data_IF_738571019905
#
_entry.id   IF_738571019905
#
_cell.length_a   1.000
_cell.length_b   1.000
_cell.length_c   1.000
_cell.angle_alpha   90.00
_cell.angle_beta   90.00
_cell.angle_gamma   90.00
#
_symmetry.space_group_name_H-M   'P 1'
#
loop_
_entity.id
_entity.type
_entity.pdbx_description
1 polymer ?
#
# COMPACT_ATOMS: atom_id res chain seq x y z
N UNK A 1 28.31 19.06 -49.29
CA UNK A 1 28.11 19.36 -50.57
C UNK A 1 28.09 17.90 -51.44
N UNK A 2 27.61 17.49 -52.06
CA UNK A 2 26.61 16.40 -52.90
C UNK A 2 26.39 15.72 -51.91
N UNK A 3 24.96 15.18 -51.74
CA UNK A 3 23.67 15.52 -53.12
C UNK A 3 24.07 14.29 -53.66
N UNK A 4 23.02 13.42 -54.07
CA UNK A 4 23.09 12.43 -55.46
C UNK A 4 22.03 11.85 -55.03
N UNK A 5 20.50 12.14 -55.36
CA UNK A 5 19.50 11.25 -55.61
C UNK A 5 19.52 10.45 -56.63
N UNK A 6 18.68 9.29 -56.41
CA UNK A 6 17.68 8.46 -57.80
C UNK A 6 16.91 7.71 -57.12
N UNK A 7 15.48 8.80 -58.09
CA UNK A 7 14.22 8.50 -58.57
C UNK A 7 14.32 7.49 -59.38
N UNK A 8 12.69 6.78 -59.44
CA UNK A 8 11.97 6.78 -60.68
C UNK A 8 12.38 5.44 -61.74
N UNK A 9 11.58 4.25 -62.59
CA UNK A 9 10.44 4.36 -62.01
C UNK A 9 10.65 2.82 -62.89
N UNK A 10 9.24 1.66 -63.13
CA UNK A 10 8.21 1.39 -62.94
C UNK A 10 7.62 0.26 -62.67
N UNK A 11 6.12 -0.08 -62.10
CA UNK A 11 5.78 -1.71 -61.98
C UNK A 11 4.28 -1.44 -61.92
N UNK A 12 3.78 -1.17 -62.24
CA UNK A 12 1.90 -1.62 -62.13
C UNK A 12 1.89 -3.31 -61.99
N UNK A 13 0.70 -3.76 -62.31
CA UNK A 13 -0.91 -3.35 -62.02
C UNK A 13 -1.93 -4.56 -61.01
N UNK A 14 -3.00 -3.28 -60.59
CA UNK A 14 -3.75 -4.10 -60.23
C UNK A 14 -4.13 -4.82 -59.08
N UNK A 15 -5.28 -4.54 -58.94
CA UNK A 15 -6.42 -4.92 -57.70
C UNK A 15 -7.14 -6.19 -57.69
N UNK A 16 -6.85 -7.35 -56.24
CA UNK A 16 -8.31 -7.58 -56.18
C UNK A 16 -8.66 -7.50 -54.64
N UNK A 17 -9.58 -7.11 -54.60
CA UNK A 17 -10.61 -7.41 -53.58
C UNK A 17 -10.87 -8.80 -52.69
N UNK A 18 -10.31 -9.12 -51.60
CA UNK A 18 -10.85 -10.53 -50.86
C UNK A 18 -11.31 -9.74 -49.16
N UNK A 19 -12.49 -10.52 -49.78
CA UNK A 19 -13.65 -10.23 -48.20
C UNK A 19 -12.99 -11.49 -47.08
N UNK A 20 -13.12 -10.73 -46.19
CA UNK A 20 -13.07 -12.29 -45.15
C UNK A 20 -14.06 -13.09 -45.16
N UNK A 21 -14.09 -14.34 -45.22
CA UNK A 21 -15.07 -15.49 -44.79
C UNK A 21 -15.35 -15.54 -43.76
N UNK A 22 -16.72 -15.56 -43.75
CA UNK A 22 -17.20 -16.29 -42.31
C UNK A 22 -17.42 -17.16 -42.33
N UNK A 23 -17.07 -18.05 -41.21
CA UNK A 23 -17.13 -19.06 -41.01
C UNK A 23 -17.77 -19.36 -39.89
N UNK A 24 -19.22 -20.02 -40.00
CA UNK A 24 -20.14 -20.61 -39.28
C UNK A 24 -19.38 -21.53 -37.96
N UNK A 25 -19.77 -21.08 -36.94
CA UNK A 25 -19.42 -21.84 -35.45
C UNK A 25 -21.44 -22.83 -35.80
N UNK A 26 -21.23 -23.82 -35.27
CA UNK A 26 -22.29 -24.83 -35.23
C UNK A 26 -22.94 -24.53 -34.26
N UNK A 27 -24.34 -23.82 -33.62
CA UNK A 27 -24.97 -24.13 -32.59
C UNK A 27 -25.20 -24.97 -32.06
N UNK A 28 -24.09 -25.98 -30.91
CA UNK A 28 -24.41 -26.88 -30.17
C UNK A 28 -25.51 -26.83 -28.92
N UNK A 29 -26.61 -27.16 -28.89
CA UNK A 29 -27.94 -27.04 -28.01
C UNK A 29 -27.52 -28.18 -26.90
N UNK A 30 -27.84 -27.14 -25.49
CA UNK A 30 -27.54 -27.76 -24.15
C UNK A 30 -28.96 -28.26 -23.87
N UNK A 31 -29.19 -29.19 -23.80
CA UNK A 31 -30.26 -30.06 -23.13
C UNK A 31 -30.30 -30.05 -21.86
N UNK A 32 -30.67 -29.66 -20.82
CA UNK A 32 -30.42 -30.58 -19.04
C UNK A 32 -30.83 -31.27 -18.90
N UNK A 33 -29.48 -32.30 -18.56
CA UNK A 33 -30.06 -33.25 -17.89
C UNK A 33 -30.80 -33.70 -16.13
N UNK A 34 -31.48 -34.25 -15.78
CA UNK A 34 -31.99 -34.11 -14.49
C UNK A 34 -31.34 -34.35 -13.73
N UNK A 35 -31.50 -34.41 -12.75
CA UNK A 35 -30.78 -34.53 -11.32
C UNK A 35 -31.14 -35.77 -10.57
N UNK A 36 -30.73 -36.66 -10.48
CA UNK A 36 -30.93 -37.99 -9.82
C UNK A 36 -30.21 -37.70 -8.06
N UNK A 37 -31.62 -37.95 -7.50
CA UNK A 37 -31.17 -38.24 -5.62
C UNK A 37 -30.64 -38.85 -5.41
N UNK A 38 -29.34 -39.03 -4.96
CA UNK A 38 -28.60 -39.55 -3.95
C UNK A 38 -29.11 -39.71 -2.55
N UNK A 39 -29.62 -41.07 -1.97
CA UNK A 39 -29.93 -41.58 -0.62
C UNK A 39 -28.57 -41.30 -0.24
N UNK A 40 -28.59 -41.45 1.48
CA UNK A 40 -27.71 -41.48 2.27
C UNK A 40 -27.45 -42.83 3.00
N UNK A 41 -26.09 -43.28 2.90
CA UNK A 41 -25.67 -44.32 4.38
C UNK A 41 -24.76 -43.95 4.68
N UNK A 42 -24.10 -43.65 5.95
CA UNK A 42 -23.38 -43.39 6.61
C UNK A 42 -22.48 -45.00 6.95
N UNK A 43 -20.82 -45.06 6.91
CA UNK A 43 -19.91 -45.70 7.63
C UNK A 43 -19.06 -44.94 7.81
N UNK A 44 -18.00 -44.55 8.96
CA UNK A 44 -17.12 -43.78 9.55
C UNK A 44 -15.82 -44.98 9.66
N UNK A 45 -14.94 -44.34 9.10
CA UNK A 45 -13.64 -45.12 9.51
C UNK A 45 -12.94 -43.74 9.13
N UNK A 46 -12.18 -43.42 10.73
CA UNK A 46 -11.01 -42.33 10.30
C UNK A 46 -9.80 -43.15 9.81
N UNK A 47 -8.91 -42.49 8.93
CA UNK A 47 -7.85 -42.90 8.74
C UNK A 47 -6.91 -41.89 8.11
N UNK A 48 -5.69 -41.55 8.67
CA UNK A 48 -4.49 -39.98 8.93
C UNK A 48 -3.98 -39.83 7.63
N UNK A 49 -4.80 -38.72 7.49
CA UNK A 49 -4.30 -37.84 6.46
C UNK A 49 -2.62 -37.25 6.20
N UNK A 50 -1.69 -38.39 5.68
CA UNK A 50 -0.90 -38.12 4.97
C UNK A 50 -1.55 -36.96 4.04
N UNK A 51 -0.85 -35.71 4.31
CA UNK A 51 -0.93 -34.52 3.11
C UNK A 51 -0.05 -34.91 1.78
N UNK A 52 -0.55 -35.80 0.95
CA UNK A 52 -0.02 -35.89 -0.04
C UNK A 52 0.41 -34.60 -0.62
N UNK A 53 1.12 -33.79 -1.47
CA UNK A 53 1.46 -33.39 -2.52
C UNK A 53 0.96 -32.91 -3.46
N UNK A 54 0.15 -32.73 -3.72
CA UNK A 54 -0.47 -32.37 -5.05
C UNK A 54 0.27 -31.43 -6.12
N UNK A 55 1.38 -32.44 -6.85
CA UNK A 55 1.91 -32.03 -7.60
C UNK A 55 0.95 -31.35 -9.35
N UNK A 56 1.07 -29.75 -9.25
CA UNK A 56 0.35 -28.76 -9.97
C UNK A 56 0.94 -29.35 -11.29
N UNK A 57 0.17 -29.53 -12.23
CA UNK A 57 0.95 -29.98 -14.00
C UNK A 57 0.68 -28.82 -14.44
N UNK A 58 1.34 -27.72 -14.00
CA UNK A 58 1.27 -25.84 -14.83
C UNK A 58 1.84 -26.26 -15.86
N UNK A 59 2.47 -27.42 -16.91
CA UNK A 59 3.09 -27.57 -18.07
C UNK A 59 1.83 -26.92 -19.25
N UNK A 60 0.96 -26.55 -18.73
CA UNK A 60 -0.25 -25.68 -19.58
C UNK A 60 -0.18 -24.38 -19.94
N UNK A 61 0.24 -23.49 -18.33
CA UNK A 61 0.08 -22.39 -18.19
C UNK A 61 1.37 -21.55 -18.67
N UNK A 62 1.15 -20.40 -19.41
CA UNK A 62 1.65 -19.65 -20.10
C UNK A 62 2.50 -18.83 -19.18
N UNK A 63 4.12 -19.45 -18.82
CA UNK A 63 4.99 -18.64 -18.02
C UNK A 63 5.44 -17.17 -18.64
N UNK A 64 5.58 -16.27 -17.92
CA UNK A 64 6.28 -14.98 -18.18
C UNK A 64 7.83 -15.39 -18.67
N UNK A 65 8.22 -14.31 -19.72
CA UNK A 65 9.36 -14.38 -20.13
C UNK A 65 10.21 -14.85 -19.44
N UNK A 66 11.49 -16.14 -19.11
CA UNK A 66 12.59 -15.55 -18.75
C UNK A 66 12.51 -16.43 -17.41
N UNK A 67 11.02 -17.63 -17.46
CA UNK A 67 10.94 -18.42 -16.04
C UNK A 67 10.58 -19.70 -16.40
N UNK A 68 11.48 -20.50 -15.86
CA UNK A 68 11.03 -22.05 -16.12
C UNK A 68 10.44 -22.58 -15.39
N UNK A 69 9.58 -22.32 -14.25
CA UNK A 69 8.64 -23.20 -13.64
C UNK A 69 8.24 -22.05 -12.46
N UNK A 70 6.71 -22.00 -12.15
CA UNK A 70 6.19 -21.55 -11.13
C UNK A 70 6.63 -21.80 -9.54
N UNK A 71 7.05 -23.11 -9.24
CA UNK A 71 7.61 -23.59 -7.70
C UNK A 71 8.92 -24.10 -8.06
N UNK A 72 9.49 -24.14 -7.32
CA UNK A 72 11.16 -24.94 -7.36
C UNK A 72 10.85 -26.52 -6.80
N UNK A 73 11.38 -27.43 -7.59
CA UNK A 73 10.80 -28.67 -7.36
C UNK A 73 12.25 -29.19 -5.42
N UNK A 74 13.08 -28.61 -5.59
CA UNK A 74 14.14 -29.01 -4.74
C UNK A 74 14.47 -27.57 -3.98
N UNK A 75 14.50 -27.93 -2.58
CA UNK A 75 15.01 -26.58 -1.71
C UNK A 75 16.42 -25.40 -2.01
N UNK A 76 16.96 -26.10 -2.88
CA UNK A 76 18.21 -25.36 -3.50
C UNK A 76 17.87 -25.00 -5.32
N UNK A 77 17.14 -23.71 -5.30
CA UNK A 77 17.16 -23.37 -7.12
C UNK A 77 17.35 -21.93 -7.15
N UNK A 78 17.93 -21.92 -8.79
CA UNK A 78 18.57 -20.29 -8.74
C UNK A 78 17.07 -19.55 -8.37
N UNK A 79 16.99 -18.49 -7.72
CA UNK A 79 16.09 -17.56 -7.77
C UNK A 79 15.71 -16.73 -8.88
N UNK A 80 16.81 -16.60 -9.88
CA UNK A 80 16.62 -15.57 -11.03
C UNK A 80 15.27 -16.38 -11.91
N UNK A 81 15.17 -17.95 -11.92
CA UNK A 81 14.04 -19.19 -13.09
C UNK A 81 12.98 -18.98 -12.45
N UNK A 82 12.90 -18.25 -11.21
CA UNK A 82 11.29 -18.14 -10.28
C UNK A 82 11.06 -17.47 -9.86
N UNK A 83 9.18 -17.11 -10.22
CA UNK A 83 8.72 -15.85 -9.58
C UNK A 83 9.03 -15.87 -7.99
N UNK A 84 9.04 -14.48 -7.38
CA UNK A 84 9.39 -14.35 -5.65
C UNK A 84 7.97 -15.05 -5.65
N UNK A 85 7.74 -15.83 -4.60
CA UNK A 85 6.53 -16.07 -4.53
C UNK A 85 6.12 -15.28 -3.53
N UNK A 86 4.43 -14.94 -3.24
CA UNK A 86 3.31 -13.66 -2.81
C UNK A 86 2.86 -14.78 -1.32
N UNK A 87 3.15 -14.12 -0.09
CA UNK A 87 3.28 -14.68 1.38
C UNK A 87 1.55 -14.59 1.83
N UNK A 88 1.13 -15.45 2.62
CA UNK A 88 0.29 -14.55 3.24
C UNK A 88 0.96 -13.52 4.83
N UNK A 89 0.23 -12.62 4.66
CA UNK A 89 0.95 -11.35 5.60
C UNK A 89 1.36 -12.11 6.82
N UNK A 90 0.68 -13.05 7.16
CA UNK A 90 0.96 -13.66 8.99
C UNK A 90 1.94 -14.31 8.95
N UNK A 91 2.31 -15.33 7.47
CA UNK A 91 3.29 -16.46 7.58
C UNK A 91 4.75 -15.34 6.70
N UNK A 92 4.65 -13.80 6.57
CA UNK A 92 5.46 -12.89 5.83
C UNK A 92 5.97 -12.59 7.33
N UNK A 93 5.25 -11.85 8.00
CA UNK A 93 5.96 -12.03 9.75
C UNK A 93 6.78 -12.53 10.54
N UNK A 94 5.94 -13.71 10.39
CA UNK A 94 6.52 -15.15 11.50
C UNK A 94 8.11 -14.94 10.22
N UNK A 95 8.21 -15.00 8.87
CA UNK A 95 9.63 -15.19 8.79
C UNK A 95 10.00 -14.29 9.10
N UNK A 96 9.91 -12.66 9.27
CA UNK A 96 10.75 -11.70 9.01
C UNK A 96 11.13 -12.00 10.71
N UNK A 97 10.64 -12.51 11.54
CA UNK A 97 11.00 -13.07 13.02
C UNK A 97 12.22 -14.22 13.01
N UNK A 98 11.77 -15.09 12.43
CA UNK A 98 12.76 -16.47 11.90
C UNK A 98 13.77 -15.81 11.37
N UNK A 99 13.95 -14.95 10.49
CA UNK A 99 15.29 -14.42 9.71
C UNK A 99 15.80 -13.48 11.03
N UNK A 100 15.73 -12.86 12.18
CA UNK A 100 16.18 -11.73 13.03
C UNK A 100 16.70 -12.80 14.22
N UNK A 101 15.87 -13.59 14.27
CA UNK A 101 16.27 -15.27 15.39
C UNK A 101 17.98 -15.56 14.45
N UNK A 102 17.86 -15.77 13.37
CA UNK A 102 18.93 -16.84 12.52
C UNK A 102 20.01 -15.68 12.34
N UNK A 103 19.78 -14.43 11.83
CA UNK A 103 20.69 -13.72 11.43
C UNK A 103 21.20 -13.03 12.90
N UNK A 104 21.28 -13.51 14.05
CA UNK A 104 21.54 -13.01 15.84
C UNK A 104 21.10 -11.80 15.65
N UNK A 105 20.60 -10.86 15.25
CA UNK A 105 20.27 -9.55 15.00
C UNK A 105 19.40 -8.95 16.45
N UNK A 106 19.90 -7.48 16.53
CA UNK A 106 18.59 -6.77 18.24
C UNK A 106 17.23 -7.00 18.00
N UNK A 107 16.47 -7.57 18.67
CA UNK A 107 15.15 -7.51 18.27
C UNK A 107 14.17 -6.73 18.43
N UNK A 108 14.23 -5.41 18.49
CA UNK A 108 14.07 -3.71 18.54
C UNK A 108 13.77 -3.49 16.73
N UNK A 109 14.33 -4.17 16.18
CA UNK A 109 14.59 -3.86 14.72
C UNK A 109 13.00 -3.54 14.12
N UNK A 110 13.02 -2.30 13.22
CA UNK A 110 12.15 -1.53 12.67
C UNK A 110 11.66 -2.42 11.42
N UNK A 111 10.37 -2.85 11.77
CA UNK A 111 9.64 -3.46 10.34
C UNK A 111 9.17 -2.22 9.50
N UNK A 112 9.49 -2.17 8.39
CA UNK A 112 9.11 -1.10 7.16
C UNK A 112 8.04 -1.80 6.39
N UNK A 113 7.13 -1.56 5.65
CA UNK A 113 6.00 -1.56 4.66
C UNK A 113 6.81 -0.72 3.13
N UNK A 114 6.51 -1.57 1.92
CA UNK A 114 7.04 -0.97 0.70
C UNK A 114 5.59 -1.46 -0.17
N UNK A 115 4.99 -0.10 -0.47
CA UNK A 115 4.14 -0.10 -1.27
C UNK A 115 4.38 0.25 -2.60
N UNK A 116 3.61 -0.49 -3.67
CA UNK A 116 3.81 0.07 -4.95
C UNK A 116 2.46 0.26 -5.37
N UNK A 117 1.98 1.61 -6.02
CA UNK A 117 0.96 2.38 -6.06
C UNK A 117 0.43 2.27 -7.50
N UNK A 118 -0.73 1.95 -8.31
CA UNK A 118 -1.32 2.37 -9.35
C UNK A 118 -1.82 3.31 -9.23
N UNK A 119 -0.84 4.97 -9.57
CA UNK A 119 -1.76 6.35 -9.37
C UNK A 119 -2.27 6.55 -10.82
N UNK A 120 -2.50 5.46 -11.80
CA UNK A 120 -3.08 6.54 -12.34
C UNK A 120 -4.65 6.08 -13.21
N UNK A 121 -4.85 7.10 -13.32
CA UNK A 121 -6.32 6.99 -13.62
C UNK A 121 -7.38 6.98 -15.06
N UNK A 122 -8.18 6.48 -15.60
CA UNK A 122 -8.76 6.90 -16.65
C UNK A 122 -8.74 8.07 -17.48
N UNK A 123 -8.28 8.00 -19.13
CA UNK A 123 -8.09 9.26 -19.68
C UNK A 123 -6.91 10.67 -18.91
N UNK A 124 -5.95 10.00 -18.98
CA UNK A 124 -4.85 10.80 -18.66
C UNK A 124 -4.45 10.88 -17.21
N UNK A 125 -5.86 11.16 -16.21
CA UNK A 125 -5.42 11.75 -14.40
C UNK A 125 -4.67 10.98 -14.15
N UNK A 126 -4.33 11.46 -12.88
CA UNK A 126 -3.16 10.54 -11.95
C UNK A 126 -4.10 10.97 -10.50
N UNK A 127 -3.70 10.25 -9.87
CA UNK A 127 -3.87 10.56 -8.18
C UNK A 127 -2.93 10.85 -7.87
N UNK A 128 -2.93 12.70 -7.07
CA UNK A 128 -1.98 13.60 -6.70
C UNK A 128 -1.25 12.73 -5.67
N UNK A 129 -0.09 12.90 -5.88
CA UNK A 129 1.10 12.60 -4.56
C UNK A 129 0.91 13.60 -3.34
N UNK A 130 -0.12 12.18 -2.40
CA UNK A 130 -0.50 12.18 -1.09
C UNK A 130 0.64 12.38 0.00
N UNK A 131 0.07 12.66 1.08
CA UNK A 131 0.59 12.88 2.36
C UNK A 131 -0.58 12.42 3.46
N UNK A 132 -0.66 11.20 4.01
CA UNK A 132 -1.84 11.08 4.95
C UNK A 132 -1.17 10.95 6.41
N UNK A 133 -1.87 11.11 7.37
CA UNK A 133 -1.54 10.70 8.67
C UNK A 133 -2.72 10.27 9.44
N UNK A 134 -2.11 8.80 9.80
CA UNK A 134 -3.34 7.53 10.16
C UNK A 134 -3.03 7.25 11.89
N UNK A 135 -3.81 7.21 12.74
CA UNK A 135 -3.61 6.87 13.68
C UNK A 135 -3.29 5.31 14.12
N UNK A 136 -2.41 4.81 14.16
CA UNK A 136 -2.04 3.05 14.55
C UNK A 136 -2.58 2.55 15.64
N UNK A 137 -3.24 1.89 15.42
CA UNK A 137 -4.05 0.76 16.71
C UNK A 137 -2.69 0.54 18.09
N UNK A 138 -1.43 0.40 17.55
CA UNK A 138 -0.62 0.08 18.47
C UNK A 138 0.74 0.83 18.22
N UNK A 139 1.07 1.39 19.11
CA UNK A 139 2.50 2.53 19.08
C UNK A 139 3.37 1.84 19.37
N UNK A 140 4.87 2.29 18.49
CA UNK A 140 5.86 1.51 18.74
C UNK A 140 7.11 2.16 19.35
N UNK A 141 6.98 3.73 19.30
CA UNK A 141 7.38 4.70 19.86
C UNK A 141 7.09 5.03 21.22
N UNK A 142 8.20 5.24 21.77
CA UNK A 142 8.53 5.84 23.02
C UNK A 142 7.84 7.29 23.59
N UNK A 143 8.13 7.92 22.32
CA UNK A 143 7.72 9.02 21.89
C UNK A 143 6.28 9.30 21.87
N UNK A 144 5.29 10.97 22.27
CA UNK A 144 4.40 11.58 21.63
C UNK A 144 4.95 12.48 20.83
N UNK A 145 4.60 12.34 19.68
CA UNK A 145 4.65 13.37 18.78
C UNK A 145 4.43 14.59 19.00
N UNK A 146 5.36 15.98 19.09
CA UNK A 146 5.08 17.34 18.99
C UNK A 146 4.32 18.04 18.04
N UNK A 147 3.24 18.77 19.29
CA UNK A 147 2.63 19.79 18.23
C UNK A 147 2.77 21.02 18.53
N UNK A 148 2.46 21.95 17.58
CA UNK A 148 2.19 23.36 17.41
C UNK A 148 0.95 23.53 16.82
N UNK A 149 0.32 24.58 17.39
CA UNK A 149 -1.10 25.47 16.96
C UNK A 149 -0.96 26.47 16.89
N UNK A 150 -1.10 26.99 15.74
CA UNK A 150 -1.79 28.28 15.19
C UNK A 150 -2.73 28.75 15.08
N UNK A 151 -3.35 29.74 16.31
CA UNK A 151 -4.09 30.44 16.99
C UNK A 151 -4.55 31.94 17.54
N UNK A 152 -5.14 32.82 16.48
CA UNK A 152 -5.34 33.89 17.11
C UNK A 152 -6.24 34.59 18.10
N UNK A 153 -7.58 33.63 18.16
CA UNK A 153 -8.24 33.20 19.57
C UNK A 153 -7.96 33.33 20.09
N UNK A 154 -7.99 33.51 21.74
CA UNK A 154 -7.51 33.23 23.25
C UNK A 154 -8.02 31.96 23.54
N UNK A 155 -9.14 32.10 23.14
CA UNK A 155 -10.43 30.62 23.92
C UNK A 155 -9.42 29.07 23.29
N UNK A 156 -9.50 29.67 22.03
CA UNK A 156 -9.02 28.26 21.52
C UNK A 156 -8.03 28.13 21.26
N UNK A 157 -6.73 29.13 21.91
CA UNK A 157 -5.40 29.03 22.06
C UNK A 157 -5.49 28.06 23.97
N UNK A 158 -6.61 28.30 24.44
CA UNK A 158 -6.68 27.59 25.71
C UNK A 158 -6.70 26.09 25.36
N UNK A 159 -7.72 26.24 24.59
CA UNK A 159 -8.11 24.32 24.52
C UNK A 159 -6.50 23.57 23.79
N UNK A 160 -6.00 24.34 23.11
CA UNK A 160 -5.34 23.32 22.65
C UNK A 160 -3.82 23.38 23.77
N UNK A 161 -3.74 24.41 24.59
CA UNK A 161 -3.19 23.71 25.69
C UNK A 161 -3.08 23.15 26.68
N UNK A 162 -4.71 22.80 26.90
CA UNK A 162 -5.29 21.69 27.88
C UNK A 162 -5.38 20.58 27.07
N UNK A 163 -5.27 20.54 25.65
CA UNK A 163 -5.35 18.95 25.21
C UNK A 163 -3.39 18.90 25.05
N UNK A 164 -2.69 19.76 25.61
CA UNK A 164 -0.80 19.44 25.59
C UNK A 164 -0.67 19.82 24.32
N UNK A 165 -1.22 20.83 23.77
CA UNK A 165 -0.24 21.31 22.70
C UNK A 165 1.11 22.19 23.18
N UNK A 166 2.25 21.58 22.38
CA UNK A 166 3.43 22.24 23.40
C UNK A 166 3.91 23.51 22.85
N UNK A 167 3.36 24.26 21.80
CA UNK A 167 3.55 25.65 21.09
C UNK A 167 2.44 26.14 20.82
N UNK A 168 1.88 27.02 21.39
CA UNK A 168 0.40 27.68 20.56
C UNK A 168 0.51 29.09 20.69
N UNK A 169 0.31 29.57 19.48
CA UNK A 169 0.68 31.21 19.42
C UNK A 169 -0.09 31.58 18.00
N UNK A 170 0.07 32.65 17.84
CA UNK A 170 -0.91 33.48 16.89
C UNK A 170 0.44 33.97 15.96
N UNK A 171 0.88 34.99 15.38
CA UNK A 171 1.80 35.68 14.37
C UNK A 171 3.14 35.38 15.04
N UNK A 172 3.28 35.72 16.05
CA UNK A 172 4.35 35.79 17.20
C UNK A 172 5.02 34.44 16.98
N UNK A 173 4.51 33.23 17.05
CA UNK A 173 4.87 31.84 16.71
C UNK A 173 5.93 32.25 15.34
N UNK A 174 5.25 32.63 14.06
CA UNK A 174 5.58 32.64 13.09
C UNK A 174 7.04 33.06 12.84
N UNK A 175 7.19 34.09 13.23
CA UNK A 175 9.16 34.58 13.64
C UNK A 175 9.57 33.46 13.95
N UNK A 176 9.27 33.07 15.36
CA UNK A 176 10.22 31.97 15.99
C UNK A 176 10.61 30.70 15.23
N UNK A 177 9.71 30.36 14.44
CA UNK A 177 9.78 29.59 13.22
C UNK A 177 11.04 29.98 12.27
N UNK A 178 10.75 30.85 11.56
CA UNK A 178 11.24 31.32 10.80
C UNK A 178 13.22 31.48 11.18
N UNK A 179 13.04 31.64 12.50
CA UNK A 179 14.50 32.05 13.24
C UNK A 179 15.07 30.59 13.66
N UNK A 180 14.21 29.24 13.49
CA UNK A 180 14.59 28.18 14.07
C UNK A 180 14.57 28.02 15.56
N UNK A 181 14.54 29.07 16.44
CA UNK A 181 13.78 28.89 17.94
C UNK A 181 12.73 27.41 18.31
N UNK A 182 11.93 27.50 17.40
CA UNK A 182 10.93 26.76 17.39
C UNK A 182 10.98 25.05 16.83
N UNK A 183 10.81 24.45 16.41
CA UNK A 183 10.57 23.40 15.31
C UNK A 183 10.08 21.97 16.75
N UNK A 184 8.42 21.67 15.77
CA UNK A 184 7.48 20.47 15.78
C UNK A 184 7.54 19.42 14.92
N UNK A 185 6.95 18.41 14.99
CA UNK A 185 6.21 17.23 14.20
C UNK A 185 5.05 17.68 13.40
N UNK A 186 4.41 18.45 13.77
CA UNK A 186 3.03 18.59 13.31
C UNK A 186 2.77 19.84 13.39
N UNK A 187 2.24 20.76 12.39
CA UNK A 187 1.64 21.93 12.31
C UNK A 187 0.46 21.75 12.48
N UNK A 188 -0.46 22.39 12.78
CA UNK A 188 -1.93 22.77 13.32
C UNK A 188 -2.68 23.92 12.97
N UNK A 189 -2.94 24.36 12.11
CA UNK A 189 -4.07 25.62 11.97
C UNK A 189 -5.25 26.02 11.67
N UNK A 190 -6.01 27.18 12.74
CA UNK A 190 -7.27 27.56 12.25
C UNK A 190 -6.87 27.99 10.59
N UNK A 191 -8.11 27.85 10.34
CA UNK A 191 -8.32 28.78 8.40
C UNK A 191 -7.89 30.14 8.67
N UNK A 192 -8.17 30.66 9.71
CA UNK A 192 -8.22 32.45 9.85
C UNK A 192 -6.66 32.59 10.14
N UNK A 193 -5.85 31.79 10.20
CA UNK A 193 -4.04 32.47 10.57
C UNK A 193 -3.28 31.31 9.24
N UNK A 194 -4.20 30.60 8.43
CA UNK A 194 -3.60 30.31 7.19
C UNK A 194 -2.65 31.75 6.43
N UNK A 195 -3.25 32.89 6.17
CA UNK A 195 -2.50 33.98 5.33
C UNK A 195 -1.52 34.23 6.00
N UNK A 196 -1.17 34.14 7.27
CA UNK A 196 0.07 34.74 7.92
C UNK A 196 0.89 33.43 8.22
N UNK A 197 0.43 32.40 8.42
CA UNK A 197 1.35 30.99 7.72
C UNK A 197 2.16 31.23 6.90
N UNK A 198 1.47 31.55 5.61
CA UNK A 198 2.21 31.78 4.03
C UNK A 198 3.78 31.84 3.92
N UNK A 199 4.51 32.74 4.73
CA UNK A 199 5.86 32.97 4.95
C UNK A 199 6.95 31.23 5.07
N UNK A 200 6.10 30.57 5.93
CA UNK A 200 6.38 29.40 6.36
C UNK A 200 6.52 28.11 4.86
N UNK A 201 5.57 28.33 4.05
CA UNK A 201 5.72 27.57 2.97
C UNK A 201 7.02 26.80 2.85
N UNK A 202 7.82 27.64 2.35
CA UNK A 202 9.35 27.54 1.64
C UNK A 202 10.52 26.36 3.03
N UNK A 203 10.04 26.75 4.38
CA UNK A 203 10.71 26.29 5.50
C UNK A 203 10.37 24.78 5.82
N UNK A 204 8.87 24.74 6.36
CA UNK A 204 8.04 23.63 6.48
C UNK A 204 8.03 22.74 5.77
N UNK A 205 7.74 23.42 4.25
CA UNK A 205 7.55 22.38 3.08
C UNK A 205 6.14 20.90 2.83
N UNK A 206 6.89 19.96 3.42
CA UNK A 206 5.82 18.59 3.95
C UNK A 206 5.07 18.99 4.85
N UNK A 207 5.72 19.63 6.20
CA UNK A 207 4.71 19.79 7.54
C UNK A 207 4.00 20.63 7.32
N UNK A 208 3.87 21.81 6.48
CA UNK A 208 3.05 22.72 6.24
C UNK A 208 1.59 22.91 6.38
N UNK A 209 0.71 23.37 6.87
CA UNK A 209 -1.00 23.08 7.65
C UNK A 209 -1.34 22.99 5.83
N UNK A 210 -2.48 22.12 5.58
CA UNK A 210 -3.06 21.52 4.15
C UNK A 210 -4.58 21.01 5.08
N UNK A 211 -5.36 21.33 3.91
CA UNK A 211 -7.07 20.98 4.64
C UNK A 211 -7.00 19.78 3.90
N UNK A 212 -6.50 19.38 2.55
CA UNK A 212 -6.46 17.85 2.37
C UNK A 212 -5.80 16.55 3.09
N UNK A 213 -5.15 17.38 4.80
CA UNK A 213 -4.42 16.47 5.18
C UNK A 213 -4.69 16.45 6.59
N UNK A 214 -6.18 17.24 7.09
CA UNK A 214 -6.96 17.54 7.48
C UNK A 214 -6.10 18.15 9.55
N UNK A 215 -5.24 18.71 9.12
CA UNK A 215 -3.90 19.59 9.85
C UNK A 215 -4.99 21.21 9.98
N UNK A 216 -5.78 21.64 8.90
CA UNK A 216 -6.72 23.03 9.25
C UNK A 216 -7.79 22.45 9.34
N UNK A 217 -8.42 23.08 10.23
CA UNK A 217 -9.77 22.78 11.00
C UNK A 217 -10.18 23.90 11.94
N UNK A 218 -11.17 23.77 12.11
CA UNK A 218 -11.78 24.47 13.42
C UNK A 218 -11.73 23.75 14.67
N UNK A 219 -12.01 22.42 14.78
CA UNK A 219 -12.07 21.61 15.84
C UNK A 219 -10.72 21.17 16.17
N UNK A 220 -10.39 21.95 17.06
CA UNK A 220 -8.43 21.50 17.41
C UNK A 220 -8.56 20.60 18.58
N UNK A 221 -9.46 20.21 19.43
CA UNK A 221 -9.45 19.38 20.27
C UNK A 221 -9.28 17.94 19.41
N UNK A 222 -10.38 17.71 18.78
CA UNK A 222 -10.30 16.46 17.44
C UNK A 222 -8.92 16.12 17.09
N UNK A 223 -8.29 17.81 16.29
CA UNK A 223 -7.19 17.29 15.65
C UNK A 223 -5.95 17.23 16.82
N UNK A 224 -5.89 17.02 17.64
CA UNK A 224 -4.79 17.49 18.61
C UNK A 224 -4.56 16.27 19.25
N UNK A 225 -5.47 15.22 19.30
CA UNK A 225 -5.91 13.58 19.61
C UNK A 225 -5.50 12.57 18.28
N UNK A 226 -5.88 12.83 17.38
CA UNK A 226 -5.53 13.14 15.84
C UNK A 226 -4.08 12.65 15.80
N UNK A 227 -3.07 14.10 15.95
CA UNK A 227 -1.60 13.84 15.17
C UNK A 227 -0.99 13.75 16.38
N UNK A 228 -1.12 14.08 18.02
CA UNK A 228 -0.10 13.69 18.79
C UNK A 228 -0.29 11.72 18.39
N UNK A 229 -0.89 11.77 18.11
CA UNK A 229 -0.61 9.58 17.98
C UNK A 229 -0.60 9.44 16.50
N UNK A 230 -0.18 10.13 16.14
CA UNK A 230 -0.98 10.19 14.52
C UNK A 230 0.57 9.98 13.29
N UNK A 231 0.48 8.97 12.97
CA UNK A 231 1.67 8.06 11.97
C UNK A 231 1.46 8.81 10.49
N UNK A 232 3.03 9.73 9.79
CA UNK A 232 2.43 10.54 9.15
C UNK A 232 3.39 9.86 7.75
N UNK A 233 2.82 9.56 6.51
CA UNK A 233 3.28 8.65 5.44
C UNK A 233 3.55 9.31 4.45
N UNK A 234 3.90 9.29 3.34
CA UNK A 234 4.01 9.73 1.90
C UNK A 234 3.85 9.07 0.93
N UNK A 235 3.67 9.47 -0.02
CA UNK A 235 3.81 8.62 -1.60
C UNK A 235 4.99 9.76 -2.14
N UNK A 236 6.23 8.87 -2.59
CA UNK A 236 7.54 9.32 -2.95
C UNK A 236 6.96 9.31 -4.64
N UNK A 237 7.95 10.12 -5.59
CA UNK A 237 7.84 10.39 -7.10
C UNK A 237 7.54 9.12 -7.64
N UNK A 238 7.98 7.90 -7.21
CA UNK A 238 8.15 6.68 -7.76
C UNK A 238 6.56 5.76 -7.41
N UNK A 239 5.49 6.54 -7.61
CA UNK A 239 4.24 6.02 -6.58
C UNK A 239 4.77 4.80 -5.81
N UNK A 240 5.51 5.27 -4.68
CA UNK A 240 5.76 4.06 -3.71
C UNK A 240 5.81 4.78 -2.57
N UNK A 241 5.21 4.14 -1.60
CA UNK A 241 4.73 4.31 0.29
C UNK A 241 6.17 3.85 0.67
N UNK A 242 7.08 4.25 1.18
CA UNK A 242 8.35 3.35 2.41
C UNK A 242 8.00 3.93 3.61
N UNK A 243 7.43 3.24 4.44
CA UNK A 243 7.43 3.88 6.03
C UNK A 243 7.57 2.78 7.30
N UNK A 244 8.47 3.01 8.36
CA UNK A 244 8.00 1.81 9.30
C UNK A 244 6.66 1.81 9.96
N UNK A 245 6.25 0.78 10.24
CA UNK A 245 5.03 0.21 10.98
C UNK A 245 4.94 -0.38 12.24
N UNK A 246 6.39 -0.75 12.63
CA UNK A 246 6.67 -1.55 13.96
C UNK A 246 8.04 -2.17 14.34
N UNK A 247 7.89 -2.41 15.33
CA UNK A 247 9.55 -3.08 15.67
C UNK A 247 9.22 -4.55 15.58
N UNK A 248 10.56 -5.73 15.50
CA UNK A 248 9.72 -6.67 15.56
C UNK A 248 9.71 -7.72 16.15
N UNK A 249 9.88 -6.94 18.05
CA UNK A 249 9.59 -7.68 19.16
C UNK A 249 8.18 -7.58 19.75
N UNK A 250 7.02 -6.15 18.49
CA UNK A 250 5.53 -6.55 18.93
C UNK A 250 4.78 -8.07 18.37
N UNK A 251 4.13 -8.49 18.99
CA UNK A 251 3.35 -9.67 19.00
C UNK A 251 2.60 -9.37 17.22
N UNK A 252 2.75 -10.10 16.75
CA UNK A 252 2.56 -9.91 15.17
C UNK A 252 0.84 -9.93 14.67
N UNK A 253 -0.07 -10.08 15.94
CA UNK A 253 -1.30 -9.67 15.51
C UNK A 253 -1.38 -7.75 15.80
N UNK A 254 -0.67 -7.49 16.24
CA UNK A 254 -0.15 -6.21 16.78
C UNK A 254 0.25 -5.24 15.26
N UNK A 255 1.12 -5.89 14.93
CA UNK A 255 1.51 -5.45 13.08
C UNK A 255 0.69 -5.66 12.14
N UNK A 256 -0.20 -6.69 12.21
CA UNK A 256 -0.85 -7.32 11.39
C UNK A 256 -2.01 -6.07 11.42
N UNK A 257 -2.65 -5.65 12.65
CA UNK A 257 -3.91 -4.58 13.05
C UNK A 257 -3.02 -2.88 12.36
N UNK A 258 -1.91 -3.21 12.43
CA UNK A 258 -0.99 -1.69 12.25
C UNK A 258 -0.92 -1.81 10.64
N UNK A 259 -0.42 -2.53 10.01
CA UNK A 259 -0.72 -2.81 8.69
C UNK A 259 -2.10 -3.01 8.08
N UNK A 260 -2.64 -3.33 8.66
CA UNK A 260 -4.23 -3.12 8.16
C UNK A 260 -4.94 -1.84 8.31
N UNK A 261 -4.46 -0.77 9.14
CA UNK A 261 -5.08 0.45 9.24
C UNK A 261 -4.09 1.30 8.20
N UNK A 262 -3.06 1.28 7.77
CA UNK A 262 -2.23 1.78 6.37
C UNK A 262 -2.58 1.66 5.36
N UNK A 263 -3.06 0.19 5.17
CA UNK A 263 -3.78 -0.75 4.01
C UNK A 263 -4.96 0.08 3.49
N UNK A 264 -5.81 0.62 4.82
CA UNK A 264 -7.35 0.70 4.41
C UNK A 264 -7.07 2.33 4.06
N UNK A 265 -6.34 2.89 5.13
CA UNK A 265 -6.03 4.31 4.63
C UNK A 265 -5.88 4.74 3.20
N UNK A 266 -4.57 3.73 2.89
CA UNK A 266 -4.12 4.26 1.07
C UNK A 266 -5.05 4.23 0.52
N UNK A 267 -5.91 2.76 0.48
CA UNK A 267 -6.84 2.27 -0.37
C UNK A 267 -8.50 3.58 -0.07
N UNK A 268 -8.14 4.54 0.75
CA UNK A 268 -9.42 5.57 0.91
C UNK A 268 -8.92 6.45 0.14
N UNK A 269 -7.75 6.80 -0.40
CA UNK A 269 -7.47 8.00 -1.21
C UNK A 269 -7.42 8.00 -2.77
N UNK A 270 -8.22 6.87 -3.62
CA UNK A 270 -8.50 6.17 -4.45
C UNK A 270 -10.17 5.60 -4.19
N UNK A 271 -10.99 6.26 -5.65
CA UNK A 271 -12.25 5.64 -5.49
C UNK A 271 -12.50 4.19 -5.74
N UNK A 272 -13.61 3.25 -5.25
CA UNK A 272 -13.33 2.13 -5.48
C UNK A 272 -13.50 1.21 -6.69
N UNK A 273 -14.53 2.21 -7.52
CA UNK A 273 -14.90 2.44 -9.03
C UNK A 273 -13.47 1.96 -9.75
N UNK A 274 -12.65 2.50 -9.51
CA UNK A 274 -11.24 2.33 -10.12
C UNK A 274 -10.36 0.62 -10.21
N UNK A 275 -11.05 0.22 -9.38
CA UNK A 275 -10.44 -1.43 -8.78
C UNK A 275 -8.85 -1.35 -7.95
N UNK A 276 -8.32 -2.06 -7.91
CA UNK A 276 -7.37 -2.38 -6.84
C UNK A 276 -6.26 -1.13 -6.96
N UNK A 277 -6.19 -0.74 -5.93
CA UNK A 277 -4.94 0.32 -5.88
C UNK A 277 -3.45 0.54 -5.86
N UNK A 278 -3.27 -1.00 -4.97
CA UNK A 278 -1.62 -1.41 -4.89
C UNK A 278 -1.55 -2.40 -5.51
N UNK A 279 -0.18 -2.34 -6.50
CA UNK A 279 0.30 -3.42 -7.31
C UNK A 279 1.13 -4.49 -6.53
N UNK A 280 1.99 -3.77 -5.95
CA UNK A 280 2.53 -4.49 -5.10
C UNK A 280 3.12 -4.14 -3.52
N UNK A 281 2.68 -5.25 -2.51
CA UNK A 281 3.41 -4.96 -0.76
C UNK A 281 4.60 -5.85 -0.61
N UNK A 282 5.04 -5.24 -0.24
CA UNK A 282 6.50 -6.04 0.42
C UNK A 282 6.35 -5.29 2.12
N UNK A 283 6.74 -6.39 3.31
CA UNK A 283 7.38 -6.07 4.12
C UNK A 283 8.97 -6.73 4.58
N UNK A 284 9.79 -5.79 5.33
CA UNK A 284 11.63 -5.93 5.53
C UNK A 284 11.39 -5.27 6.68
N UNK A 285 12.43 -6.13 7.22
CA UNK A 285 13.48 -5.35 8.70
C UNK A 285 14.17 -4.70 7.62
N UNK A 286 15.59 -4.07 8.90
CA UNK A 286 16.44 -2.98 8.55
C UNK A 286 17.73 -4.35 7.45
N UNK A 287 17.99 -5.31 8.17
CA UNK A 287 18.29 -6.32 7.81
C UNK A 287 18.21 -7.41 7.12
N UNK A 288 16.92 -8.09 7.21
CA UNK A 288 16.51 -8.98 6.61
C UNK A 288 16.35 -9.05 4.95
N UNK A 289 15.89 -10.41 4.31
CA UNK A 289 15.07 -10.02 2.81
C UNK A 289 14.11 -9.35 3.03
N UNK A 290 13.55 -8.51 1.98
CA UNK A 290 12.14 -8.20 1.93
C UNK A 290 11.15 -8.94 0.77
N UNK A 291 10.15 -9.47 1.68
CA UNK A 291 9.26 -11.10 2.11
C UNK A 291 7.82 -9.71 1.19
N UNK A 292 7.49 -10.70 -0.04
CA UNK A 292 6.31 -9.89 -0.94
C UNK A 292 5.26 -10.81 -0.26
N UNK A 293 4.12 -9.83 0.16
CA UNK A 293 2.57 -10.38 0.74
C UNK A 293 1.39 -10.17 -0.54
N UNK A 294 0.54 -10.60 0.23
CA UNK A 294 -0.65 -10.73 -0.48
C UNK A 294 -1.59 -9.09 0.31
N UNK A 295 -1.73 -8.32 -0.29
CA UNK A 295 -2.17 -7.07 0.79
C UNK A 295 -3.88 -7.28 0.46
N UNK A 296 -4.33 -8.33 -0.26
CA UNK A 296 -5.98 -8.69 -0.42
C UNK A 296 -6.27 -9.07 0.72
N UNK A 297 -5.73 -10.16 1.40
CA UNK A 297 -5.73 -10.70 2.65
C UNK A 297 -5.94 -9.82 4.05
N UNK A 298 -5.64 -9.06 3.92
CA UNK A 298 -5.85 -7.97 4.83
C UNK A 298 -7.40 -7.21 4.91
N UNK A 299 -7.13 -6.92 3.67
CA UNK A 299 -8.37 -5.89 3.30
C UNK A 299 -9.42 -6.65 3.56
N UNK A 300 -9.61 -8.15 2.94
CA UNK A 300 -10.79 -8.52 2.74
C UNK A 300 -10.30 -10.06 3.36
N UNK A 301 -10.93 -10.13 4.64
CA UNK A 301 -10.45 -11.70 5.82
C UNK A 301 -11.16 -12.78 4.18
N UNK A 302 -10.51 -13.91 4.27
CA UNK A 302 -10.74 -15.04 3.53
C UNK A 302 -12.25 -15.33 4.42
N UNK A 303 -13.33 -15.94 3.21
CA UNK A 303 -14.76 -16.29 4.03
C UNK A 303 -14.38 -17.47 4.88
N UNK A 304 -14.46 -17.01 5.96
CA UNK A 304 -14.93 -18.28 6.78
C UNK A 304 -15.43 -19.43 6.45
N UNK A 305 -14.43 -20.40 5.86
CA UNK A 305 -15.39 -21.85 5.06
C UNK A 305 -16.32 -22.29 5.76
N UNK A 306 -17.35 -22.63 5.07
CA UNK A 306 -18.70 -22.76 6.00
C UNK A 306 -19.11 -24.09 5.98
N UNK A 307 -18.21 -25.12 6.71
CA UNK A 307 -18.25 -26.16 7.26
C UNK A 307 -19.87 -26.96 7.31
#
# INVERSE_FOLDING_TARGET
MASCVRTLLKGGYLLTSRTPRVCHLPARSYAPARAQKKKEVKKEVEKEVKKEKRVIDDSARHKPYGLTAWAPVDDVYVARFYPRPVLAPAVALLRLKLYQELDATAPDQPVYIDLKLDMKLEKKKTVDAFVSTVQLPHSFSTGLNTVAVFTENPEQAQVAREQGAQFVGGPELVEQILEDEVSADFYISVPEMLPKIVPLKNKLRKKFPKSKRGSVGVNIPKMMAMFKTGFEYQVEKDCYVRTQIATLDMPTEHILANVKSILTDVCSHRPAEYGPFIERSILASHTSEALRFSSQEILQPPPADKS
#
